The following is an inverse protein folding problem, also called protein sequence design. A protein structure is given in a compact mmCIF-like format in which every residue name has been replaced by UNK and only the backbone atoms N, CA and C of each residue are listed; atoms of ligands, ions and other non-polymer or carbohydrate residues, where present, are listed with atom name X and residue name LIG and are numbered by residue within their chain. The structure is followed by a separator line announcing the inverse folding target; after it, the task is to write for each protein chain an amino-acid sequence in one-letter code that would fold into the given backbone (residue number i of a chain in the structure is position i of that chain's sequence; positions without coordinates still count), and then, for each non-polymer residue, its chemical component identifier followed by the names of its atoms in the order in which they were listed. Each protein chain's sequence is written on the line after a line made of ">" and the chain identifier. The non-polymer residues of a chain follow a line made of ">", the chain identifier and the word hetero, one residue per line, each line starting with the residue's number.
data_IF_697262512719
#
_entry.id   IF_697262512719
#
_cell.length_a   1.000
_cell.length_b   1.000
_cell.length_c   1.000
_cell.angle_alpha   90.00
_cell.angle_beta   90.00
_cell.angle_gamma   90.00
#
_symmetry.space_group_name_H-M   'P 1'
#
loop_
_entity.id
_entity.type
_entity.pdbx_description
1 polymer ?
#
# COMPACT_ATOMS: atom_id res chain seq x y z
N UNK A 1 6.42 28.88 3.82
CA UNK A 1 6.82 28.16 5.37
C UNK A 1 5.34 27.45 5.34
N UNK A 2 6.08 26.29 5.79
CA UNK A 2 4.48 25.20 6.30
C UNK A 2 4.23 25.97 7.95
N UNK A 3 3.35 26.92 8.26
CA UNK A 3 2.99 27.24 8.94
C UNK A 3 1.98 26.45 9.75
N UNK A 4 2.80 25.59 10.32
CA UNK A 4 2.51 24.32 11.56
C UNK A 4 2.34 25.31 12.87
N UNK A 5 1.08 25.73 12.80
CA UNK A 5 0.64 26.36 13.73
C UNK A 5 0.20 25.60 14.70
N UNK A 6 -0.48 25.52 16.26
CA UNK A 6 -1.04 24.84 16.85
C UNK A 6 -2.47 24.82 16.31
N UNK A 7 -3.23 26.14 15.70
CA UNK A 7 -4.40 26.04 14.94
C UNK A 7 -4.42 25.00 13.90
N UNK A 8 -3.83 24.91 13.17
CA UNK A 8 -3.57 23.45 11.84
C UNK A 8 -3.17 22.11 12.99
N UNK A 9 -2.99 21.68 13.75
CA UNK A 9 -3.10 20.67 14.39
C UNK A 9 -4.78 20.51 15.00
N UNK A 10 -5.05 21.24 15.54
CA UNK A 10 -6.00 21.32 15.68
C UNK A 10 -7.30 21.09 14.75
N UNK A 11 -7.03 21.66 13.44
CA UNK A 11 -8.42 21.30 12.66
C UNK A 11 -8.39 19.93 12.19
N UNK A 12 -7.04 19.68 12.33
CA UNK A 12 -6.73 18.09 11.61
C UNK A 12 -7.03 16.82 12.44
N UNK A 13 -6.64 17.27 14.25
CA UNK A 13 -7.50 16.56 14.78
C UNK A 13 -8.93 16.59 15.20
N UNK A 14 -9.29 17.28 14.76
CA UNK A 14 -11.34 17.29 14.55
C UNK A 14 -11.70 16.97 13.30
N UNK A 15 -10.99 17.21 12.28
CA UNK A 15 -11.69 16.08 10.80
C UNK A 15 -10.77 14.48 11.40
N UNK A 16 -10.11 14.36 12.01
CA UNK A 16 -9.67 13.17 12.25
C UNK A 16 -10.72 12.27 13.44
N UNK A 17 -10.46 13.17 14.32
CA UNK A 17 -12.14 12.58 15.16
C UNK A 17 -13.60 12.43 14.54
N UNK A 18 -14.03 13.15 13.61
CA UNK A 18 -15.24 13.10 12.71
C UNK A 18 -15.11 11.42 11.48
N UNK A 19 -13.54 11.42 11.02
CA UNK A 19 -13.67 10.70 10.06
C UNK A 19 -13.37 9.55 11.11
N UNK A 20 -12.81 9.37 11.90
CA UNK A 20 -11.94 7.67 12.54
C UNK A 20 -13.05 7.54 13.68
N UNK A 21 -13.31 8.65 14.44
CA UNK A 21 -14.02 8.40 15.81
C UNK A 21 -13.33 8.34 17.02
N UNK A 22 -14.13 9.45 17.76
CA UNK A 22 -13.21 9.66 19.44
C UNK A 22 -12.78 8.11 19.93
N UNK A 23 -13.23 7.48 19.92
CA UNK A 23 -12.89 6.11 20.15
C UNK A 23 -11.52 5.34 19.89
N UNK A 24 -11.16 5.88 18.38
CA UNK A 24 -10.42 4.95 17.93
C UNK A 24 -9.06 5.61 17.72
N UNK A 25 -9.18 7.09 17.76
CA UNK A 25 -8.07 8.32 17.58
C UNK A 25 -7.28 7.46 18.57
N UNK A 26 -7.41 7.54 19.83
CA UNK A 26 -6.08 7.22 21.10
C UNK A 26 -5.35 6.08 20.77
N UNK A 27 -6.27 4.71 20.17
CA UNK A 27 -5.46 3.85 19.44
C UNK A 27 -4.58 4.40 18.29
N UNK A 28 -5.02 4.27 17.52
CA UNK A 28 -3.78 5.59 16.31
C UNK A 28 -2.85 6.03 17.20
N UNK A 29 -2.77 6.94 18.04
CA UNK A 29 -1.77 7.66 18.43
C UNK A 29 -0.94 7.03 19.33
N UNK A 30 -1.02 6.42 20.11
CA UNK A 30 -0.70 4.93 20.86
C UNK A 30 0.55 4.18 20.19
N UNK A 31 -0.30 3.50 18.88
CA UNK A 31 0.65 2.89 17.82
C UNK A 31 1.32 3.91 17.11
N UNK A 32 1.34 5.38 16.30
CA UNK A 32 2.22 5.70 15.87
C UNK A 32 3.10 6.41 16.56
N UNK A 33 2.70 6.94 18.56
CA UNK A 33 3.89 7.20 18.82
C UNK A 33 4.43 6.55 19.82
N UNK A 34 4.22 4.76 19.68
CA UNK A 34 5.50 4.21 19.73
C UNK A 34 5.93 3.13 18.75
N UNK A 35 5.46 3.65 17.34
CA UNK A 35 6.55 3.56 16.12
C UNK A 35 7.77 4.29 16.06
N UNK A 36 7.36 5.75 16.12
CA UNK A 36 7.98 6.99 16.03
C UNK A 36 9.13 7.26 17.02
N UNK A 37 8.48 6.82 18.49
CA UNK A 37 9.79 6.43 19.51
C UNK A 37 10.54 5.39 19.21
N UNK A 38 10.78 3.92 18.88
CA UNK A 38 11.60 2.98 18.14
C UNK A 38 12.16 3.74 17.27
N UNK A 39 11.42 4.48 15.90
CA UNK A 39 12.37 5.34 14.88
C UNK A 39 13.28 5.72 15.46
N UNK A 40 13.19 6.73 16.56
CA UNK A 40 13.99 8.02 16.99
C UNK A 40 14.95 7.18 18.26
N UNK A 41 15.04 6.16 18.94
CA UNK A 41 15.90 5.66 19.07
C UNK A 41 16.94 4.62 18.64
N UNK A 42 16.36 4.06 17.15
CA UNK A 42 17.28 3.54 16.45
C UNK A 42 18.03 4.47 15.59
N UNK A 43 17.39 5.19 15.57
CA UNK A 43 18.34 6.70 14.90
C UNK A 43 19.11 7.32 15.71
N UNK A 44 18.80 7.01 17.06
CA UNK A 44 20.13 7.51 17.99
C UNK A 44 21.25 6.89 18.05
N UNK A 45 20.74 5.51 18.14
CA UNK A 45 22.06 4.41 18.36
C UNK A 45 22.83 4.42 17.15
N UNK A 46 22.28 4.39 16.00
CA UNK A 46 22.82 4.75 14.72
C UNK A 46 23.92 5.52 14.34
N UNK A 47 23.19 6.96 14.90
CA UNK A 47 23.87 8.32 15.06
C UNK A 47 25.43 8.02 15.96
N UNK A 48 25.06 7.26 16.68
CA UNK A 48 26.36 6.90 18.05
C UNK A 48 27.27 5.90 17.23
N UNK A 49 26.63 5.30 16.71
CA UNK A 49 27.72 4.25 15.92
C UNK A 49 28.93 4.40 14.52
N UNK A 50 28.34 5.67 14.10
CA UNK A 50 28.49 6.33 13.33
C UNK A 50 29.32 7.46 13.42
N UNK A 51 29.03 7.97 14.67
CA UNK A 51 30.33 9.28 15.03
C UNK A 51 30.66 8.40 15.86
N UNK A 52 31.23 7.65 16.31
CA UNK A 52 32.32 6.67 16.57
C UNK A 52 33.53 6.15 15.53
N UNK A 53 32.80 6.40 14.20
CA UNK A 53 33.85 5.38 13.07
C UNK A 53 33.96 6.24 12.09
N UNK A 54 33.42 7.88 11.97
CA UNK A 54 33.67 8.36 10.80
C UNK A 54 34.32 10.10 11.14
N UNK A 55 35.38 10.40 10.57
CA UNK A 55 35.72 11.75 9.91
C UNK A 55 34.50 13.03 9.81
N UNK A 56 34.86 13.75 10.23
CA UNK A 56 33.73 15.19 10.23
C UNK A 56 33.41 15.36 8.92
N UNK A 57 34.08 15.15 7.67
CA UNK A 57 34.14 15.58 6.42
C UNK A 57 33.04 14.67 5.22
N UNK A 58 32.60 13.46 5.95
CA UNK A 58 31.76 12.54 5.12
C UNK A 58 30.58 12.57 5.48
N UNK A 59 30.44 12.67 6.74
CA UNK A 59 28.70 13.43 7.18
C UNK A 59 28.51 14.56 6.38
N UNK A 60 29.37 15.46 6.58
CA UNK A 60 28.73 16.86 6.13
C UNK A 60 28.54 16.86 4.97
N UNK A 61 29.37 15.63 4.18
CA UNK A 61 28.85 15.45 2.62
C UNK A 61 27.85 14.60 2.23
N UNK A 62 27.59 14.12 3.00
CA UNK A 62 26.34 13.05 3.25
C UNK A 62 25.10 13.69 3.82
N UNK A 63 25.22 14.61 4.35
CA UNK A 63 24.23 15.54 4.77
C UNK A 63 23.94 16.70 4.10
N UNK A 64 24.49 17.16 2.75
CA UNK A 64 23.95 18.16 2.22
C UNK A 64 23.64 17.31 0.82
N UNK A 65 23.90 16.28 0.71
CA UNK A 65 23.61 15.32 -0.12
C UNK A 65 22.23 14.96 -0.14
N UNK A 66 22.06 14.45 1.34
CA UNK A 66 20.64 14.36 1.38
C UNK A 66 19.31 15.12 1.70
N UNK A 67 20.10 16.52 2.17
CA UNK A 67 19.60 18.29 2.13
C UNK A 67 18.65 18.29 1.16
N UNK A 68 19.65 18.03 -0.38
CA UNK A 68 19.30 18.51 -1.69
C UNK A 68 18.49 17.28 -1.83
N UNK A 69 18.42 16.28 -1.73
CA UNK A 69 17.32 15.35 -1.85
C UNK A 69 16.16 15.54 -1.56
N UNK A 70 16.08 15.63 -0.11
CA UNK A 70 14.51 15.81 0.30
C UNK A 70 14.11 17.86 -0.59
N UNK A 71 14.92 18.40 -0.51
CA UNK A 71 14.38 19.78 -1.49
C UNK A 71 13.84 19.18 -2.34
N UNK A 72 14.22 18.23 -3.70
CA UNK A 72 14.02 17.92 -5.05
C UNK A 72 13.16 17.32 -4.54
N UNK A 73 12.47 16.28 -3.78
CA UNK A 73 11.12 15.55 -3.18
C UNK A 73 10.34 16.00 -2.88
N UNK A 74 10.49 17.37 -2.09
CA UNK A 74 9.94 18.43 -1.80
C UNK A 74 9.05 19.25 -2.91
N UNK A 75 9.98 19.68 -3.40
CA UNK A 75 9.59 20.05 -4.89
C UNK A 75 8.63 19.20 -5.79
N UNK A 76 8.83 17.81 -6.14
CA UNK A 76 8.30 17.14 -6.96
C UNK A 76 6.61 16.75 -6.13
N UNK A 77 6.90 16.80 -4.66
CA UNK A 77 5.64 16.33 -4.44
C UNK A 77 4.67 17.30 -4.67
N UNK A 78 5.33 18.43 -3.89
CA UNK A 78 3.93 19.65 -4.16
C UNK A 78 3.40 19.84 -5.52
N UNK A 79 4.56 19.73 -6.60
CA UNK A 79 3.77 19.56 -8.14
C UNK A 79 3.27 18.67 -8.48
N UNK A 80 3.27 17.25 -7.82
CA UNK A 80 1.84 16.20 -8.28
C UNK A 80 1.05 16.56 -7.18
N UNK A 81 1.32 17.48 -5.99
CA UNK A 81 -0.55 17.69 -4.86
C UNK A 81 -0.91 18.23 -5.84
N UNK A 82 -0.46 19.85 -6.29
CA UNK A 82 -0.64 20.82 -6.76
C UNK A 82 -1.64 20.39 -8.11
N UNK A 83 -1.48 19.63 -9.13
CA UNK A 83 -1.91 18.80 -10.47
C UNK A 83 -3.11 17.90 -9.95
N UNK A 84 -2.85 17.30 -8.81
CA UNK A 84 -4.26 16.07 -8.20
C UNK A 84 -4.63 17.22 -7.74
N UNK A 85 -5.17 18.53 -7.00
CA UNK A 85 -5.85 18.92 -6.72
C UNK A 85 -6.83 19.49 -7.74
N UNK A 86 -5.79 20.34 -8.61
CA UNK A 86 -6.20 20.76 -10.02
C UNK A 86 -7.43 19.63 -10.35
N UNK A 87 -6.80 18.65 -10.99
CA UNK A 87 -7.86 17.51 -11.38
C UNK A 87 -9.09 17.41 -10.49
N UNK A 88 -8.71 17.09 -9.16
CA UNK A 88 -10.12 17.07 -8.42
C UNK A 88 -11.06 18.12 -8.45
N UNK A 89 -10.61 19.11 -8.70
CA UNK A 89 -11.40 20.64 -8.55
C UNK A 89 -11.94 20.35 -10.02
N UNK A 90 -11.75 20.30 -11.31
CA UNK A 90 -12.13 20.05 -12.62
C UNK A 90 -13.41 19.11 -12.18
N UNK A 91 -12.84 18.14 -11.81
CA UNK A 91 -13.76 16.83 -11.99
C UNK A 91 -15.37 17.24 -11.34
N UNK A 92 -14.98 18.36 -9.80
CA UNK A 92 -15.89 18.55 -9.02
C UNK A 92 -17.05 19.31 -9.57
N UNK A 93 -15.95 20.41 -10.30
CA UNK A 93 -17.00 21.67 -11.21
C UNK A 93 -18.04 21.12 -12.23
N UNK A 94 -17.21 19.62 -13.01
CA UNK A 94 -18.03 19.52 -13.54
C UNK A 94 -19.39 18.81 -13.54
N UNK A 95 -19.15 17.90 -12.19
CA UNK A 95 -20.27 17.31 -11.57
C UNK A 95 -21.06 18.22 -11.06
N UNK A 96 -20.77 19.82 -10.38
CA UNK A 96 -21.40 20.61 -10.12
C UNK A 96 -22.58 21.24 -11.29
N UNK A 97 -21.70 21.06 -12.64
CA UNK A 97 -22.27 22.06 -13.64
C UNK A 97 -23.69 20.81 -14.14
N UNK A 98 -23.40 19.65 -14.00
CA UNK A 98 -24.12 18.54 -14.61
C UNK A 98 -24.93 18.02 -13.61
N UNK A 99 -25.44 19.14 -12.59
CA UNK A 99 -26.14 18.64 -11.12
C UNK A 99 -27.80 19.26 -12.10
N UNK A 100 -27.77 20.28 -13.17
CA UNK A 100 -29.37 20.89 -13.25
C UNK A 100 -29.86 20.30 -14.61
N UNK A 101 -29.97 18.91 -15.00
CA UNK A 101 -30.53 18.27 -16.00
C UNK A 101 -30.97 16.93 -15.64
N UNK A 102 -31.76 16.63 -15.02
CA UNK A 102 -32.27 15.51 -14.23
C UNK A 102 -33.60 15.13 -14.51
N UNK A 103 -34.24 15.86 -15.75
CA UNK A 103 -35.63 15.42 -16.09
C UNK A 103 -35.86 14.79 -17.52
N UNK A 104 -34.66 15.32 -18.52
CA UNK A 104 -34.76 14.37 -19.87
C UNK A 104 -34.04 13.08 -20.20
N UNK A 105 -32.78 12.60 -19.25
CA UNK A 105 -32.43 11.54 -19.66
C UNK A 105 -33.19 10.19 -18.93
N UNK A 106 -34.27 10.12 -18.75
CA UNK A 106 -34.80 9.08 -18.12
C UNK A 106 -35.62 8.27 -18.95
N UNK A 107 -35.44 8.72 -19.96
CA UNK A 107 -35.90 8.26 -21.14
C UNK A 107 -35.11 6.95 -22.38
N UNK A 108 -33.98 6.83 -21.67
CA UNK A 108 -32.69 6.38 -23.11
C UNK A 108 -32.41 5.85 -21.90
N UNK A 109 -32.78 5.06 -20.83
CA UNK A 109 -32.30 4.49 -20.31
C UNK A 109 -32.04 3.04 -20.45
N UNK A 110 -31.21 2.46 -21.77
CA UNK A 110 -30.45 1.36 -21.74
C UNK A 110 -30.34 0.11 -20.81
N UNK A 111 -30.94 -0.90 -20.84
CA UNK A 111 -31.67 -1.81 -19.92
C UNK A 111 -30.29 -1.84 -18.58
N UNK A 112 -30.65 -1.83 -17.51
CA UNK A 112 -29.51 -2.07 -16.51
C UNK A 112 -29.12 -3.33 -16.23
N UNK A 113 -27.95 -3.86 -16.67
CA UNK A 113 -27.69 -4.94 -15.76
C UNK A 113 -27.65 -5.67 -14.45
N UNK A 114 -28.78 -6.57 -14.84
CA UNK A 114 -28.59 -7.49 -13.82
C UNK A 114 -27.60 -8.31 -12.89
N UNK A 115 -27.32 -7.88 -11.87
CA UNK A 115 -26.48 -8.92 -11.13
C UNK A 115 -26.60 -10.18 -11.16
N UNK A 116 -26.00 -11.16 -12.05
CA UNK A 116 -26.27 -12.62 -11.77
C UNK A 116 -24.84 -13.17 -10.83
N UNK A 117 -25.43 -13.67 -9.38
CA UNK A 117 -24.12 -14.47 -8.69
C UNK A 117 -23.55 -14.77 -9.36
N UNK A 118 -22.19 -14.66 -9.03
CA UNK A 118 -21.15 -15.66 -9.64
C UNK A 118 -21.30 -17.37 -9.14
N UNK A 119 -22.06 -18.13 -9.20
CA UNK A 119 -21.77 -19.29 -8.31
C UNK A 119 -20.88 -19.90 -7.70
N UNK A 120 -19.81 -19.28 -7.09
CA UNK A 120 -18.63 -19.33 -7.27
C UNK A 120 -19.20 -20.05 -5.10
N UNK A 121 -18.44 -21.15 -4.72
CA UNK A 121 -18.65 -21.90 -3.74
C UNK A 121 -17.05 -21.29 -3.52
N UNK A 122 -16.97 -20.11 -2.24
CA UNK A 122 -15.19 -19.56 -2.48
C UNK A 122 -15.25 -20.45 -1.00
N UNK A 123 -15.73 -21.22 -0.40
CA UNK A 123 -15.55 -22.34 0.51
C UNK A 123 -15.81 -23.74 0.04
N UNK A 124 -14.81 -24.11 -0.93
CA UNK A 124 -14.27 -25.37 -2.17
C UNK A 124 -12.69 -24.81 -1.24
N UNK A 125 -11.98 -24.93 -0.50
CA UNK A 125 -10.53 -25.68 0.31
C UNK A 125 -9.77 -24.48 0.27
N UNK A 126 -9.62 -23.57 1.20
CA UNK A 126 -8.32 -23.40 2.16
C UNK A 126 -7.53 -24.31 2.10
N UNK A 127 -6.30 -24.37 1.63
CA UNK A 127 -5.49 -25.22 2.14
C UNK A 127 -4.27 -25.90 1.08
N UNK A 128 -3.85 -25.13 0.15
CA UNK A 128 -3.03 -24.79 -0.76
C UNK A 128 -2.10 -23.74 -0.42
N UNK A 129 -0.84 -23.91 0.07
CA UNK A 129 0.10 -23.05 -0.22
C UNK A 129 0.22 -22.32 -1.44
N UNK A 130 0.20 -21.09 -1.86
CA UNK A 130 0.06 -20.45 -3.55
C UNK A 130 2.12 -21.40 -3.94
N UNK A 131 1.15 -21.29 -5.19
CA UNK A 131 2.63 -21.98 -6.54
C UNK A 131 3.67 -21.29 -6.19
N UNK A 132 3.99 -20.00 -6.13
CA UNK A 132 4.86 -18.73 -5.55
C UNK A 132 5.46 -18.87 -4.64
N UNK A 133 4.82 -19.14 -3.70
CA UNK A 133 5.90 -19.69 -2.05
C UNK A 133 6.24 -20.39 -2.22
N UNK A 134 5.71 -21.87 -2.59
CA UNK A 134 6.46 -23.27 -2.69
C UNK A 134 7.97 -23.04 -3.67
N UNK A 135 7.42 -22.39 -4.95
CA UNK A 135 9.16 -21.83 -5.63
C UNK A 135 9.98 -21.21 -5.28
N UNK A 136 10.01 -20.14 -4.18
CA UNK A 136 10.46 -19.74 -3.66
C UNK A 136 11.20 -20.63 -2.22
N UNK A 137 10.23 -21.64 -1.34
CA UNK A 137 11.12 -22.54 -0.50
C UNK A 137 11.66 -23.81 -0.79
N UNK A 138 11.64 -23.83 -2.37
CA UNK A 138 12.35 -25.08 -2.78
C UNK A 138 11.41 -26.52 -2.25
N UNK A 139 10.09 -26.26 -1.83
CA UNK A 139 9.32 -27.60 -1.85
C UNK A 139 9.28 -27.97 -2.74
N UNK A 140 9.62 -29.55 -2.54
CA UNK A 140 9.13 -30.49 -3.63
C UNK A 140 7.69 -30.94 -4.36
N UNK A 141 7.41 -30.24 -5.21
CA UNK A 141 6.04 -30.56 -5.61
C UNK A 141 5.32 -31.73 -5.98
N UNK A 142 5.82 -33.09 -6.21
CA UNK A 142 5.21 -34.25 -6.86
C UNK A 142 6.37 -35.41 -5.61
N UNK A 143 5.68 -35.64 -4.99
CA UNK A 143 6.22 -37.29 -4.41
C UNK A 143 5.79 -37.98 -5.10
N UNK A 144 7.12 -38.70 -6.22
CA UNK A 144 6.67 -40.22 -6.79
C UNK A 144 6.78 -41.44 -5.88
N UNK A 145 5.23 -41.37 -6.31
CA UNK A 145 5.14 -43.01 -5.51
C UNK A 145 5.84 -44.23 -5.93
N UNK A 146 5.84 -45.21 -4.92
CA UNK A 146 7.34 -46.39 -4.83
C UNK A 146 6.87 -47.02 -6.40
N UNK A 147 5.46 -47.11 -6.69
CA UNK A 147 5.04 -47.79 -8.41
C UNK A 147 5.70 -46.97 -8.87
N UNK A 148 5.67 -45.67 -9.13
CA UNK A 148 6.10 -44.62 -10.13
C UNK A 148 7.19 -44.83 -10.11
N UNK A 149 8.38 -44.89 -9.20
CA UNK A 149 10.04 -45.08 -9.41
C UNK A 149 10.14 -46.34 -10.46
N UNK A 150 9.41 -47.41 -9.89
CA UNK A 150 9.38 -48.95 -10.48
C UNK A 150 9.18 -48.78 -12.02
N UNK A 151 7.93 -48.26 -12.51
CA UNK A 151 7.62 -47.79 -13.55
C UNK A 151 8.76 -47.83 -14.50
N UNK A 152 9.62 -46.86 -14.60
CA UNK A 152 10.91 -46.82 -15.50
C UNK A 152 11.91 -47.76 -15.67
N UNK A 153 11.69 -48.69 -14.54
CA UNK A 153 12.88 -50.25 -15.04
C UNK A 153 11.42 -51.36 -15.03
N UNK A 154 10.68 -51.13 -15.51
CA UNK A 154 9.77 -52.23 -16.14
C UNK A 154 10.03 -52.45 -17.59
N UNK A 155 10.24 -53.58 -17.71
CA UNK A 155 9.83 -53.47 -19.57
C UNK A 155 8.67 -53.79 -19.97
N UNK A 156 8.75 -52.51 -21.50
CA UNK A 156 7.08 -52.73 -22.09
C UNK A 156 6.37 -54.03 -22.07
N UNK A 157 5.16 -53.67 -21.96
CA UNK A 157 4.59 -55.40 -21.91
C UNK A 157 4.35 -55.18 -23.58
N UNK A 158 4.46 -56.04 -24.32
CA UNK A 158 4.25 -56.34 -25.49
C UNK A 158 2.73 -56.62 -25.63
N UNK A 159 2.22 -56.04 -26.50
CA UNK A 159 0.96 -56.17 -26.75
C UNK A 159 0.80 -57.10 -27.64
N UNK A 160 -0.11 -57.96 -27.77
CA UNK A 160 0.09 -59.32 -28.43
C UNK A 160 -1.71 -58.69 -29.78
#
# INVERSE_FOLDING_TARGET
>A
MIDFGFDKLILIGGVALVVLGPERLPRVARTVGTLLGKAQRYVSDVKAEVNRSIELEELQKMKSQFQTAVNDVEHSVRQEVDSAHQAIHSTWSDLAVEGGSTEAALAAAAPVPVYSHPGKNWRLKRGTTPLWYKQRQGVRRHTQSGAARVARFRPPRRAS
#
